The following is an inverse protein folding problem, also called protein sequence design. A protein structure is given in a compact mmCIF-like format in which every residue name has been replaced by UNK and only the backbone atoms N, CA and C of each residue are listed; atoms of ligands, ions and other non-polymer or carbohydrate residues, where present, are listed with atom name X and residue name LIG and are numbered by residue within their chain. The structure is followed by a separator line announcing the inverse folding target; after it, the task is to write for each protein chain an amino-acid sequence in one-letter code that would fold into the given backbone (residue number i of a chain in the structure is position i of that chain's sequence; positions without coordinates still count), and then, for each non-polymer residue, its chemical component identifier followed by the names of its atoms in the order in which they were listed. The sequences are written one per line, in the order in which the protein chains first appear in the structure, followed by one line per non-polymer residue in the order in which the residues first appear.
data_IF_913160325621
#
_entry.id   IF_913160325621
#
_cell.length_a   1.000
_cell.length_b   1.000
_cell.length_c   1.000
_cell.angle_alpha   90.00
_cell.angle_beta   90.00
_cell.angle_gamma   90.00
#
_symmetry.space_group_name_H-M   'P 1'
#
loop_
_entity.id
_entity.type
_entity.pdbx_description
1 polymer ?
#
# COMPACT_ATOMS: atom_id res chain seq x y z
N UNK A 1 -25.83 -37.16 35.35
CA UNK A 1 -26.86 -37.17 35.86
C UNK A 1 -27.70 -36.55 35.28
N UNK A 2 -28.90 -36.86 34.50
CA UNK A 2 -30.26 -36.36 35.25
C UNK A 2 -30.66 -34.97 34.69
N UNK A 3 -31.72 -34.24 33.84
CA UNK A 3 -32.50 -33.84 33.30
C UNK A 3 -32.45 -32.58 33.45
N UNK A 4 -32.38 -31.59 32.58
CA UNK A 4 -33.75 -30.79 31.96
C UNK A 4 -34.46 -30.09 32.66
N UNK A 5 -35.04 -28.89 32.96
CA UNK A 5 -35.79 -28.20 32.79
C UNK A 5 -36.25 -26.75 32.26
N UNK A 6 -37.03 -26.05 31.56
CA UNK A 6 -37.19 -25.01 31.05
C UNK A 6 -37.99 -24.05 32.60
N UNK A 7 -38.23 -22.37 31.88
CA UNK A 7 -39.32 -21.74 32.49
C UNK A 7 -38.83 -20.88 33.59
N UNK A 8 -39.16 -19.68 33.00
CA UNK A 8 -40.32 -18.48 33.06
C UNK A 8 -40.62 -17.09 32.46
N UNK A 9 -42.01 -16.45 31.73
CA UNK A 9 -41.95 -15.13 31.82
C UNK A 9 -41.82 -14.45 33.41
N UNK A 10 -42.52 -13.12 33.05
CA UNK A 10 -42.69 -11.93 32.51
C UNK A 10 -42.25 -10.87 32.65
N UNK A 11 -42.42 -9.43 32.77
CA UNK A 11 -44.02 -8.91 32.13
C UNK A 11 -43.53 -7.33 31.64
N UNK A 12 -44.31 -6.73 30.90
CA UNK A 12 -44.59 -5.11 30.37
C UNK A 12 -45.16 -4.33 31.30
N UNK A 13 -44.58 -3.33 31.11
CA UNK A 13 -45.57 -2.08 31.39
C UNK A 13 -44.95 -0.97 30.43
N UNK A 14 -46.08 0.31 30.51
CA UNK A 14 -45.92 1.48 29.79
C UNK A 14 -46.97 2.83 30.00
N UNK A 15 -46.31 3.83 29.72
CA UNK A 15 -46.93 5.49 29.94
C UNK A 15 -46.31 6.07 28.90
N UNK A 16 -47.30 6.75 28.32
CA UNK A 16 -47.48 8.02 27.80
C UNK A 16 -47.44 9.37 28.37
N UNK A 17 -47.86 10.62 27.46
CA UNK A 17 -48.43 11.71 27.69
C UNK A 17 -47.04 12.55 28.08
N UNK A 18 -47.27 13.79 27.81
CA UNK A 18 -47.76 14.68 26.69
C UNK A 18 -46.94 15.95 25.79
N UNK A 19 -47.29 16.30 24.93
CA UNK A 19 -47.72 17.09 24.09
C UNK A 19 -48.20 18.88 24.54
N UNK A 20 -47.73 19.82 23.91
CA UNK A 20 -47.79 21.07 24.37
C UNK A 20 -47.37 21.79 22.98
N UNK A 21 -48.21 22.14 22.05
CA UNK A 21 -48.05 22.76 21.37
C UNK A 21 -48.86 24.58 21.03
N UNK A 22 -48.22 25.74 20.89
CA UNK A 22 -48.29 26.99 20.47
C UNK A 22 -48.93 27.13 19.42
N UNK A 23 -50.05 28.28 19.16
CA UNK A 23 -50.30 28.65 18.20
C UNK A 23 -50.15 30.28 18.18
N UNK A 24 -49.74 30.90 17.18
CA UNK A 24 -49.52 32.53 17.15
C UNK A 24 -50.05 32.85 15.57
N UNK A 25 -50.35 33.50 15.29
CA UNK A 25 -51.25 34.71 14.77
C UNK A 25 -50.49 35.17 13.74
N UNK A 26 -50.51 34.99 12.39
CA UNK A 26 -49.65 35.85 11.36
C UNK A 26 -50.26 37.45 11.04
N UNK A 27 -49.86 37.95 10.51
CA UNK A 27 -50.17 39.16 9.81
C UNK A 27 -49.61 39.30 8.35
N UNK A 28 -50.03 40.01 7.69
CA UNK A 28 -50.19 40.06 6.04
C UNK A 28 -49.68 41.65 5.74
N UNK A 29 -48.66 41.79 5.05
CA UNK A 29 -47.75 42.80 4.48
C UNK A 29 -48.25 42.94 2.61
N UNK A 30 -48.80 44.03 2.31
CA UNK A 30 -48.83 43.98 0.74
C UNK A 30 -47.34 44.51 0.39
N UNK A 31 -46.97 43.96 -0.96
CA UNK A 31 -45.59 44.25 -1.60
C UNK A 31 -45.43 45.76 -1.65
N UNK A 32 -44.49 46.39 -1.61
CA UNK A 32 -43.87 47.50 -1.87
C UNK A 32 -42.96 46.87 -3.73
N UNK A 33 -43.62 47.53 -4.43
CA UNK A 33 -42.19 47.83 -5.92
C UNK A 33 -41.14 48.82 -5.40
N UNK A 34 -40.04 48.15 -5.63
CA UNK A 34 -38.92 48.19 -5.38
C UNK A 34 -38.28 48.37 -7.22
N UNK A 35 -36.72 49.04 -7.36
CA UNK A 35 -36.42 49.21 -8.99
C UNK A 35 -35.20 47.92 -8.53
N UNK A 36 -34.80 47.32 -10.13
CA UNK A 36 -34.14 46.42 -9.89
C UNK A 36 -32.62 47.18 -9.84
N UNK A 37 -31.96 46.77 -8.35
CA UNK A 37 -30.88 46.73 -7.89
C UNK A 37 -29.60 46.00 -9.02
N UNK A 38 -28.85 46.59 -9.43
CA UNK A 38 -28.06 46.18 -10.16
C UNK A 38 -26.96 45.01 -9.50
N UNK A 39 -27.28 43.29 -9.83
CA UNK A 39 -26.70 42.31 -8.94
C UNK A 39 -25.64 42.26 -8.92
N UNK A 40 -24.20 42.60 -8.87
CA UNK A 40 -23.20 42.30 -9.67
C UNK A 40 -22.58 40.82 -8.76
N UNK A 41 -23.07 40.41 -9.93
CA UNK A 41 -22.63 38.68 -9.67
C UNK A 41 -20.66 38.46 -9.15
N UNK A 42 -20.26 38.82 -7.94
CA UNK A 42 -19.02 38.69 -7.93
C UNK A 42 -18.79 37.11 -7.86
N UNK A 43 -18.47 36.91 -9.49
CA UNK A 43 -17.62 35.58 -9.54
C UNK A 43 -17.25 34.29 -8.33
N UNK A 44 -18.48 33.49 -7.78
CA UNK A 44 -17.81 32.73 -7.13
C UNK A 44 -15.93 31.98 -7.58
N UNK A 45 -15.34 32.16 -6.44
CA UNK A 45 -13.99 31.24 -6.51
C UNK A 45 -14.12 30.10 -7.26
N UNK A 46 -13.75 30.02 -8.54
CA UNK A 46 -13.62 28.46 -8.60
C UNK A 46 -13.18 27.28 -7.08
N UNK A 47 -14.27 26.81 -7.24
CA UNK A 47 -13.99 25.95 -5.89
C UNK A 47 -13.15 25.00 -6.11
N UNK A 48 -12.27 25.20 -5.07
CA UNK A 48 -10.39 24.50 -5.02
C UNK A 48 -11.47 22.54 -5.04
N UNK A 49 -10.77 22.25 -6.15
CA UNK A 49 -11.06 20.64 -6.15
C UNK A 49 -10.39 20.27 -4.92
N UNK A 50 -11.18 18.83 -4.67
CA UNK A 50 -11.43 18.63 -3.54
C UNK A 50 -10.04 17.70 -3.57
N UNK A 51 -9.00 17.75 -2.47
CA UNK A 51 -7.66 17.01 -2.47
C UNK A 51 -8.21 15.09 -3.47
N UNK A 52 -7.30 14.22 -3.28
CA UNK A 52 -7.11 12.98 -3.67
C UNK A 52 -6.14 12.33 -2.83
N UNK A 53 -6.89 11.64 -2.26
CA UNK A 53 -6.48 10.86 -1.20
C UNK A 53 -5.71 9.77 -1.83
N UNK A 54 -4.07 9.18 -1.50
CA UNK A 54 -3.48 8.52 -2.83
C UNK A 54 -3.02 7.22 -1.16
N UNK A 55 -3.23 5.82 -0.98
CA UNK A 55 -2.60 5.24 -0.12
C UNK A 55 -2.32 4.01 -0.41
N UNK A 56 -1.54 3.42 0.19
CA UNK A 56 -0.59 2.15 0.16
C UNK A 56 -0.71 1.42 1.57
N UNK A 57 -0.92 -0.36 1.21
CA UNK A 57 -1.01 -0.83 2.72
C UNK A 57 -0.96 -2.38 2.26
N UNK A 58 0.43 -2.81 2.76
CA UNK A 58 0.58 -4.26 2.82
C UNK A 58 -0.29 -4.99 3.62
N UNK A 59 -1.51 -5.86 2.85
CA UNK A 59 -2.78 -6.54 3.45
C UNK A 59 -2.44 -7.87 4.35
N UNK A 60 -0.98 -7.84 4.01
CA UNK A 60 -0.94 -9.49 4.73
C UNK A 60 -1.67 -10.54 3.48
N UNK A 61 -2.35 -10.52 2.59
CA UNK A 61 -3.49 -11.17 2.01
C UNK A 61 -3.17 -12.34 1.54
N UNK A 62 -1.57 -12.38 1.43
CA UNK A 62 -0.69 -13.96 0.99
C UNK A 62 -1.36 -15.15 2.23
N UNK A 63 -1.08 -16.24 1.29
CA UNK A 63 -1.85 -17.85 1.62
C UNK A 63 -0.92 -18.74 1.57
N UNK A 64 -1.19 -19.93 1.71
CA UNK A 64 -0.27 -20.97 1.86
C UNK A 64 -0.18 -21.87 0.51
N UNK A 65 -1.48 -21.92 -0.32
CA UNK A 65 -1.69 -22.34 -1.06
C UNK A 65 -2.44 -21.51 -2.37
N UNK A 66 -2.21 -21.92 -4.09
CA UNK A 66 -2.36 -21.20 -4.98
C UNK A 66 -4.23 -21.43 -4.66
N UNK A 67 -5.05 -19.97 -4.75
CA UNK A 67 -6.12 -19.59 -4.93
C UNK A 67 -6.72 -19.76 -3.56
N UNK A 68 -6.12 -20.15 -2.35
CA UNK A 68 -6.72 -20.24 -1.04
C UNK A 68 -7.64 -18.58 -0.67
N UNK A 69 -6.82 -17.57 -1.32
CA UNK A 69 -7.43 -15.83 -1.01
C UNK A 69 -8.67 -16.28 -2.14
N UNK A 70 -8.72 -16.73 -3.00
CA UNK A 70 -9.75 -16.46 -3.82
C UNK A 70 -10.99 -17.26 -3.07
N UNK A 71 -10.79 -18.68 -2.44
CA UNK A 71 -11.82 -19.41 -1.40
C UNK A 71 -12.25 -18.34 -0.81
N UNK A 72 -10.84 -17.80 0.47
CA UNK A 72 -11.67 -16.93 1.34
C UNK A 72 -12.67 -15.63 1.10
N UNK A 73 -12.01 -15.18 -0.08
CA UNK A 73 -12.89 -13.86 -0.26
C UNK A 73 -13.85 -13.89 -1.21
N UNK A 74 -14.23 -15.62 -1.40
CA UNK A 74 -15.18 -15.98 -2.27
C UNK A 74 -16.54 -16.01 -0.83
N UNK A 75 -16.00 -16.07 0.50
CA UNK A 75 -17.11 -16.08 1.51
C UNK A 75 -17.02 -14.62 2.35
N UNK A 76 -18.26 -14.05 3.13
CA UNK A 76 -18.31 -12.71 3.12
C UNK A 76 -17.64 -12.53 4.96
N UNK A 77 -17.12 -13.78 5.24
CA UNK A 77 -16.98 -14.15 6.98
C UNK A 77 -15.80 -14.37 6.92
N UNK A 78 -14.47 -14.04 6.39
CA UNK A 78 -13.55 -13.64 7.19
C UNK A 78 -12.92 -12.50 7.93
N UNK A 79 -12.33 -12.33 9.10
CA UNK A 79 -12.00 -11.37 9.75
C UNK A 79 -11.34 -10.50 9.13
N UNK A 80 -10.03 -11.17 8.60
CA UNK A 80 -8.98 -10.45 8.25
C UNK A 80 -9.42 -9.27 7.19
N UNK A 81 -10.27 -10.25 6.19
CA UNK A 81 -10.60 -8.85 5.07
C UNK A 81 -11.99 -8.65 5.52
N UNK A 82 -12.30 -8.18 6.46
CA UNK A 82 -13.46 -7.23 7.19
C UNK A 82 -12.71 -6.25 7.59
N UNK A 83 -11.82 -6.55 8.65
CA UNK A 83 -11.14 -5.49 9.58
C UNK A 83 -10.08 -4.47 8.45
N UNK A 84 -9.26 -4.99 7.50
CA UNK A 84 -8.48 -4.38 5.87
C UNK A 84 -9.89 -3.83 5.46
N UNK A 85 -11.02 -4.41 4.97
CA UNK A 85 -12.05 -3.13 4.35
C UNK A 85 -12.67 -2.52 5.32
N UNK A 86 -12.10 -2.63 6.37
CA UNK A 86 -13.06 -1.58 7.82
C UNK A 86 -11.91 -0.43 7.46
N UNK A 87 -10.23 -0.69 7.63
CA UNK A 87 -9.67 0.61 7.67
C UNK A 87 -9.66 1.37 6.25
N UNK A 88 -9.96 0.80 5.07
CA UNK A 88 -9.68 1.14 3.92
C UNK A 88 -11.09 1.89 3.96
N UNK A 89 -12.23 1.87 4.51
CA UNK A 89 -13.32 1.96 4.06
C UNK A 89 -13.49 3.47 5.22
N UNK A 90 -12.85 3.63 6.53
CA UNK A 90 -12.65 4.67 7.39
C UNK A 90 -11.21 5.46 6.94
N UNK A 91 -10.73 5.09 6.26
CA UNK A 91 -9.39 6.22 5.58
C UNK A 91 -10.16 6.54 4.55
N UNK A 92 -11.21 5.88 3.91
CA UNK A 92 -11.49 6.53 2.18
C UNK A 92 -10.60 6.84 0.96
N UNK A 93 -9.41 6.47 0.58
CA UNK A 93 -9.05 6.57 -0.21
C UNK A 93 -9.41 6.29 -1.17
N UNK A 94 -9.02 7.28 -2.75
CA UNK A 94 -9.31 7.36 -4.14
C UNK A 94 -8.78 6.49 -5.07
N UNK A 95 -7.09 6.26 -4.24
CA UNK A 95 -6.44 5.61 -5.31
C UNK A 95 -5.91 4.59 -4.22
N UNK A 96 -5.69 3.03 -3.98
CA UNK A 96 -5.67 2.20 -3.24
C UNK A 96 -4.38 1.34 -3.30
N UNK A 97 -3.13 1.23 -3.54
CA UNK A 97 -2.62 0.19 -3.65
C UNK A 97 -2.26 -0.63 -2.33
N UNK A 98 -2.62 -2.12 -2.54
CA UNK A 98 -2.65 -3.22 -1.51
C UNK A 98 -1.46 -4.21 -2.16
N UNK A 99 -0.30 -4.31 -1.25
CA UNK A 99 1.12 -5.11 -1.28
C UNK A 99 0.53 -6.45 -0.17
N UNK A 100 1.23 -7.68 -0.63
CA UNK A 100 0.71 -8.83 -0.21
C UNK A 100 -0.69 -8.95 -0.69
N UNK A 101 -0.78 -9.29 -2.12
CA UNK A 101 -2.16 -9.82 -2.61
C UNK A 101 -1.97 -10.77 -3.35
N UNK A 102 -2.18 -11.84 -2.92
CA UNK A 102 -2.42 -12.96 -4.35
C UNK A 102 -2.31 -13.04 -5.52
N UNK A 103 -2.08 -12.78 -6.65
CA UNK A 103 -2.05 -12.54 -7.93
C UNK A 103 -2.75 -13.75 -8.42
N UNK A 104 -4.47 -14.05 -9.05
CA UNK A 104 -4.81 -14.98 -9.72
C UNK A 104 -5.01 -14.36 -11.19
N UNK A 105 -4.76 -14.89 -12.55
CA UNK A 105 -5.22 -15.09 -13.49
C UNK A 105 -6.40 -14.13 -14.10
N UNK A 106 -7.76 -14.97 -13.36
CA UNK A 106 -8.94 -14.35 -13.56
C UNK A 106 -9.48 -13.39 -13.00
N UNK A 107 -8.48 -12.61 -12.11
CA UNK A 107 -8.72 -11.34 -11.26
C UNK A 107 -9.32 -11.59 -9.89
N UNK A 108 -9.66 -13.08 -9.90
CA UNK A 108 -10.90 -13.27 -8.73
C UNK A 108 -10.82 -12.78 -7.39
N UNK A 109 -9.85 -13.05 -6.77
CA UNK A 109 -9.36 -12.77 -5.72
C UNK A 109 -9.86 -11.00 -5.55
N UNK A 110 -9.03 -10.47 -6.56
CA UNK A 110 -9.42 -8.64 -6.70
C UNK A 110 -10.76 -8.47 -6.46
N UNK A 111 -11.65 -8.98 -7.53
CA UNK A 111 -13.02 -8.44 -7.77
C UNK A 111 -13.71 -8.94 -6.54
N UNK A 112 -13.40 -10.21 -5.87
CA UNK A 112 -14.17 -10.68 -4.32
C UNK A 112 -13.99 -9.81 -3.65
N UNK A 113 -12.69 -9.25 -3.08
CA UNK A 113 -12.42 -8.21 -2.12
C UNK A 113 -13.30 -7.19 -2.56
N UNK A 114 -13.31 -6.81 -4.10
CA UNK A 114 -14.17 -5.26 -4.06
C UNK A 114 -15.94 -5.50 -4.02
N UNK A 115 -15.62 -6.65 -4.13
CA UNK A 115 -17.52 -6.52 -4.11
C UNK A 115 -18.02 -7.09 -2.69
N UNK A 116 -17.31 -7.91 -2.09
CA UNK A 116 -18.16 -8.67 -0.99
C UNK A 116 -17.32 -7.74 0.48
N UNK A 117 -16.32 -7.16 0.62
CA UNK A 117 -15.82 -6.43 1.42
C UNK A 117 -15.63 -5.03 1.27
N UNK A 118 -15.10 -4.24 0.36
CA UNK A 118 -14.94 -2.83 -0.06
C UNK A 118 -15.89 -2.44 -0.38
N UNK A 119 -17.30 -2.28 -0.93
CA UNK A 119 -18.49 -2.26 -1.35
C UNK A 119 -18.96 -2.38 -0.49
N UNK A 120 -19.03 -3.21 0.73
CA UNK A 120 -20.02 -3.58 1.90
C UNK A 120 -19.61 -2.76 3.08
N UNK A 121 -20.10 -1.49 3.62
CA UNK A 121 -19.57 -1.04 4.56
C UNK A 121 -20.21 -1.41 5.96
N UNK A 122 -18.73 -1.73 6.59
CA UNK A 122 -18.38 -2.45 8.12
C UNK A 122 -18.85 -1.00 9.06
N UNK A 123 -19.11 -1.57 10.14
CA UNK A 123 -19.37 -0.70 11.58
C UNK A 123 -19.59 0.82 12.03
N UNK A 124 -20.21 1.87 10.37
CA UNK A 124 -20.66 2.88 10.18
C UNK A 124 -20.25 3.32 9.53
N UNK A 125 -18.70 2.80 8.94
CA UNK A 125 -18.73 3.32 7.51
C UNK A 125 -18.98 3.15 6.22
N UNK A 126 -19.42 3.89 5.59
CA UNK A 126 -19.94 3.43 3.73
C UNK A 126 -18.99 2.92 3.27
N UNK A 127 -19.50 1.53 2.39
CA UNK A 127 -18.64 0.84 1.48
C UNK A 127 -18.06 1.52 0.45
N UNK A 128 -16.78 1.21 -0.22
CA UNK A 128 -16.71 2.05 -1.31
C UNK A 128 -16.24 1.19 -2.86
N UNK A 129 -16.90 2.19 -3.35
CA UNK A 129 -17.01 1.00 -5.36
C UNK A 129 -15.84 1.55 -5.64
N UNK A 130 -14.95 0.95 -5.77
CA UNK A 130 -13.05 1.24 -7.09
C UNK A 130 -14.20 0.66 -8.23
N UNK A 131 -14.49 1.08 -9.33
CA UNK A 131 -14.70 1.06 -10.66
C UNK A 131 -13.83 0.35 -11.45
N UNK A 132 -12.29 0.66 -11.30
CA UNK A 132 -11.26 0.70 -11.84
C UNK A 132 -10.39 -0.35 -11.21
N UNK A 133 -9.60 -1.26 -11.52
CA UNK A 133 -9.09 -2.58 -10.51
C UNK A 133 -7.87 -3.16 -11.58
N UNK A 134 -6.17 -2.82 -11.09
CA UNK A 134 -5.01 -3.07 -11.72
C UNK A 134 -4.55 -4.42 -10.96
N UNK A 135 -4.36 -5.49 -11.85
CA UNK A 135 -3.50 -6.72 -11.51
C UNK A 135 -2.55 -7.09 -12.41
N UNK A 136 -1.60 -7.28 -11.95
CA UNK A 136 -0.32 -8.39 -12.81
C UNK A 136 0.25 -9.19 -12.13
N UNK A 137 0.99 -10.34 -13.24
CA UNK A 137 2.09 -11.22 -12.88
C UNK A 137 3.16 -10.29 -11.55
N UNK A 138 3.98 -11.45 -10.30
CA UNK A 138 5.15 -11.17 -9.90
C UNK A 138 5.90 -12.51 -9.83
N UNK A 139 6.85 -12.07 -9.99
CA UNK A 139 7.90 -12.71 -9.71
C UNK A 139 8.01 -14.09 -8.67
N UNK A 140 7.69 -13.91 -7.74
CA UNK A 140 7.44 -14.90 -6.12
C UNK A 140 6.88 -15.74 -6.70
N UNK A 141 7.29 -17.03 -6.50
CA UNK A 141 7.28 -18.00 -6.34
C UNK A 141 7.68 -18.43 -8.19
N UNK A 142 7.61 -17.98 -9.07
CA UNK A 142 8.14 -18.42 -10.38
C UNK A 142 9.05 -18.79 -10.33
N UNK A 143 9.09 -20.24 -10.82
CA UNK A 143 10.95 -21.01 -10.71
C UNK A 143 11.73 -20.31 -11.81
N UNK A 144 12.62 -20.42 -11.00
CA UNK A 144 13.95 -20.11 -12.36
C UNK A 144 14.28 -20.92 -13.04
N UNK A 145 14.30 -22.41 -12.54
CA UNK A 145 14.98 -22.98 -13.18
C UNK A 145 16.40 -23.67 -12.86
N UNK A 146 17.12 -23.35 -12.21
CA UNK A 146 18.70 -22.55 -11.67
C UNK A 146 18.42 -22.75 -9.83
N UNK A 147 19.56 -23.13 -9.16
CA UNK A 147 20.12 -23.32 -7.71
C UNK A 147 20.54 -21.50 -7.40
N UNK A 148 19.91 -21.35 -7.01
CA UNK A 148 19.75 -19.58 -6.62
C UNK A 148 20.52 -19.28 -5.29
N UNK A 149 20.16 -20.19 -4.23
CA UNK A 149 20.40 -20.30 -3.12
C UNK A 149 22.10 -21.44 -2.86
N UNK A 150 22.45 -21.84 -3.85
CA UNK A 150 23.70 -22.86 -3.46
C UNK A 150 23.68 -23.65 -2.77
N UNK A 151 22.53 -24.11 -2.46
CA UNK A 151 22.56 -25.47 -1.21
C UNK A 151 22.66 -26.70 -2.44
N UNK A 152 22.51 -26.83 -3.51
CA UNK A 152 23.05 -28.21 -4.49
C UNK A 152 22.15 -28.91 -5.21
N UNK A 153 20.66 -28.39 -4.64
CA UNK A 153 19.60 -28.37 -5.42
C UNK A 153 19.02 -27.60 -6.46
N UNK A 154 17.69 -28.34 -7.39
CA UNK A 154 17.21 -27.06 -7.67
C UNK A 154 15.66 -26.69 -7.47
N UNK A 155 14.90 -25.83 -7.19
CA UNK A 155 13.35 -25.78 -6.85
C UNK A 155 13.29 -25.55 -5.68
N UNK A 156 11.95 -24.95 -5.37
CA UNK A 156 11.51 -24.48 -4.32
C UNK A 156 11.68 -23.10 -4.05
N UNK A 157 11.08 -22.63 -3.13
CA UNK A 157 10.90 -21.27 -2.51
C UNK A 157 11.80 -20.01 -2.95
N UNK A 158 13.05 -20.43 -2.91
CA UNK A 158 14.08 -18.99 -2.56
C UNK A 158 15.32 -19.37 -4.12
N UNK A 159 14.86 -20.29 -4.74
CA UNK A 159 14.93 -20.72 -6.56
C UNK A 159 13.88 -20.00 -7.20
N UNK A 160 13.10 -19.52 -7.23
CA UNK A 160 12.10 -18.62 -7.53
C UNK A 160 12.53 -17.45 -7.72
N UNK A 161 11.93 -16.85 -9.39
CA UNK A 161 12.61 -15.51 -9.60
C UNK A 161 12.65 -14.13 -8.61
N UNK A 162 11.60 -14.28 -7.56
CA UNK A 162 11.30 -14.11 -5.99
C UNK A 162 10.94 -15.12 -5.17
N UNK A 163 11.17 -14.84 -3.68
CA UNK A 163 10.58 -15.75 -2.67
C UNK A 163 9.20 -16.20 -3.06
N UNK A 164 8.85 -17.50 -3.13
CA UNK A 164 7.69 -18.10 -3.00
C UNK A 164 6.86 -19.07 -2.78
N UNK A 165 6.00 -19.66 -1.74
CA UNK A 165 5.42 -20.97 -2.46
C UNK A 165 5.12 -21.36 -3.96
N UNK A 166 4.24 -20.41 -4.69
CA UNK A 166 3.77 -21.01 -5.82
C UNK A 166 3.78 -19.38 -6.63
N UNK A 167 3.55 -19.28 -7.67
CA UNK A 167 3.44 -18.07 -8.51
C UNK A 167 2.40 -16.91 -8.21
N UNK A 168 3.00 -15.88 -8.33
CA UNK A 168 1.96 -15.13 -7.66
C UNK A 168 1.63 -15.09 -6.31
N UNK A 169 1.77 -15.48 -5.15
CA UNK A 169 2.03 -15.22 -4.07
C UNK A 169 2.64 -14.00 -3.10
N UNK A 170 1.97 -13.35 -2.56
CA UNK A 170 3.08 -11.92 -2.14
C UNK A 170 2.51 -10.87 -3.07
N UNK A 171 1.43 -11.10 -4.47
CA UNK A 171 1.16 -9.95 -5.43
C UNK A 171 0.78 -8.50 -4.75
N UNK A 172 0.49 -8.18 -5.86
CA UNK A 172 -0.32 -6.90 -5.61
C UNK A 172 -1.59 -6.40 -6.35
N UNK A 173 -2.62 -4.97 -5.81
CA UNK A 173 -3.22 -5.03 -6.40
C UNK A 173 -3.35 -3.25 -6.51
N UNK A 174 -4.01 -2.26 -7.43
CA UNK A 174 -4.47 -1.36 -6.86
C UNK A 174 -5.98 -0.64 -7.63
N UNK A 175 -7.18 -0.43 -6.42
CA UNK A 175 -7.98 0.16 -6.50
C UNK A 175 -8.03 1.32 -6.95
N UNK A 176 -8.93 1.92 -7.80
CA UNK A 176 -9.08 3.01 -8.18
C UNK A 176 -10.84 3.57 -8.54
N UNK A 177 -10.81 4.54 -7.87
CA UNK A 177 -12.26 5.88 -8.26
C UNK A 177 -11.89 6.18 -9.65
N UNK A 178 -10.70 6.22 -10.08
CA UNK A 178 -10.64 7.33 -11.25
C UNK A 178 -10.00 6.40 -12.35
N UNK A 179 -10.13 6.55 -13.74
CA UNK A 179 -9.87 5.56 -15.37
C UNK A 179 -8.61 5.30 -14.44
N UNK A 180 -8.04 4.20 -15.58
CA UNK A 180 -6.60 3.37 -15.05
C UNK A 180 -6.21 3.33 -16.90
N UNK A 181 -5.40 4.53 -17.20
CA UNK A 181 -4.77 4.24 -18.28
C UNK A 181 -4.05 2.21 -18.98
N UNK A 182 -4.47 1.89 -19.19
CA UNK A 182 -3.95 0.41 -19.33
C UNK A 182 -3.29 0.13 -20.45
N UNK A 183 -3.36 1.03 -21.44
CA UNK A 183 -2.71 1.28 -23.00
C UNK A 183 -0.99 1.50 -22.46
N UNK A 184 -1.11 2.40 -21.46
CA UNK A 184 0.03 3.03 -21.23
C UNK A 184 0.94 2.86 -19.79
N UNK A 185 0.06 2.28 -19.25
CA UNK A 185 1.04 0.94 -17.86
C UNK A 185 2.07 0.24 -18.29
N UNK A 186 2.81 0.46 -17.35
CA UNK A 186 4.67 -0.40 -18.01
C UNK A 186 4.49 -1.62 -16.73
N UNK A 187 5.60 -2.19 -17.01
CA UNK A 187 5.88 -3.61 -16.23
C UNK A 187 7.69 -3.82 -15.82
N UNK A 188 8.13 -3.78 -14.96
CA UNK A 188 9.45 -4.24 -14.68
C UNK A 188 9.63 -5.54 -14.40
N UNK A 189 8.90 -6.22 -14.72
CA UNK A 189 8.90 -7.74 -14.16
C UNK A 189 10.01 -8.40 -14.52
N UNK A 190 10.67 -8.68 -15.95
CA UNK A 190 11.20 -9.41 -16.40
C UNK A 190 12.74 -8.60 -16.57
N UNK A 191 12.96 -7.46 -16.44
CA UNK A 191 14.06 -6.27 -16.05
C UNK A 191 15.46 -7.39 -15.20
N UNK A 192 16.59 -7.20 -15.89
CA UNK A 192 17.93 -8.14 -15.36
C UNK A 192 18.03 -7.38 -14.24
N UNK A 193 18.77 -8.49 -12.76
CA UNK A 193 19.31 -7.49 -12.32
C UNK A 193 21.01 -7.03 -12.62
N UNK A 194 21.63 -7.69 -13.71
CA UNK A 194 22.60 -7.64 -14.38
C UNK A 194 23.12 -6.53 -15.39
N UNK A 195 21.87 -6.04 -15.77
CA UNK A 195 21.62 -4.69 -16.86
C UNK A 195 21.48 -3.72 -16.49
N UNK A 196 21.61 -3.43 -14.65
CA UNK A 196 21.47 -2.46 -13.99
C UNK A 196 22.91 -1.90 -14.10
N UNK A 197 23.35 -0.82 -14.15
CA UNK A 197 24.94 -0.32 -14.40
C UNK A 197 24.90 -0.13 -13.09
N UNK A 198 25.91 -0.98 -12.60
CA UNK A 198 26.88 -1.02 -11.21
C UNK A 198 25.81 -1.16 -10.25
N UNK A 199 25.02 -2.59 -10.36
CA UNK A 199 23.96 -3.39 -9.66
C UNK A 199 25.49 -4.00 -8.36
N UNK A 200 24.48 -3.78 -7.05
CA UNK A 200 24.92 -4.43 -5.99
C UNK A 200 25.10 -5.73 -5.87
N UNK A 201 25.41 -6.93 -6.98
CA UNK A 201 25.27 -7.84 -6.97
C UNK A 201 26.43 -8.90 -5.42
N UNK A 202 25.18 -9.60 -5.56
CA UNK A 202 26.32 -10.42 -3.64
C UNK A 202 27.19 -11.51 -4.63
N UNK A 203 28.05 -11.66 -3.59
CA UNK A 203 29.27 -12.24 -3.53
C UNK A 203 29.53 -13.67 -2.82
N UNK A 204 29.48 -14.45 -2.89
CA UNK A 204 30.01 -15.71 -2.20
C UNK A 204 30.87 -15.56 -1.04
N UNK A 205 30.60 -15.57 0.32
CA UNK A 205 31.45 -15.55 1.32
C UNK A 205 32.59 -16.59 1.71
N UNK A 206 32.06 -17.65 1.21
CA UNK A 206 32.57 -18.83 1.44
C UNK A 206 33.87 -19.13 0.40
N UNK A 207 34.11 -19.15 -0.80
CA UNK A 207 34.96 -19.17 -1.60
C UNK A 207 35.73 -17.94 -1.64
N UNK A 208 36.00 -17.07 -0.95
CA UNK A 208 36.19 -15.92 -0.11
C UNK A 208 35.92 -14.51 -1.31
N UNK A 209 34.31 -14.35 -1.61
CA UNK A 209 34.90 -13.25 -2.31
C UNK A 209 34.30 -13.44 -3.93
N UNK A 210 34.03 -14.60 -4.51
CA UNK A 210 33.60 -14.77 -6.25
C UNK A 210 32.25 -14.37 -6.08
N UNK A 211 31.92 -14.52 -7.20
CA UNK A 211 30.40 -14.13 -7.99
C UNK A 211 29.45 -15.10 -6.89
N UNK A 212 28.41 -14.64 -6.27
CA UNK A 212 27.02 -15.37 -6.32
C UNK A 212 26.82 -16.43 -6.81
N UNK A 213 26.08 -16.07 -8.02
CA UNK A 213 25.45 -16.67 -9.58
C UNK A 213 26.58 -16.95 -10.28
N UNK A 214 26.67 -17.94 -10.81
CA UNK A 214 27.05 -18.39 -12.17
C UNK A 214 26.78 -17.44 -13.12
N UNK A 215 27.50 -17.46 -14.60
CA UNK A 215 27.39 -16.23 -15.60
C UNK A 215 25.72 -16.66 -16.30
N UNK A 216 25.27 -17.83 -16.10
CA UNK A 216 24.00 -18.20 -16.74
C UNK A 216 22.49 -18.03 -16.45
N UNK A 217 22.79 -18.13 -14.59
CA UNK A 217 22.27 -17.57 -13.45
C UNK A 217 21.79 -15.99 -13.30
N UNK A 218 23.22 -15.43 -13.85
CA UNK A 218 23.55 -13.81 -13.36
C UNK A 218 22.78 -13.27 -15.10
N UNK A 219 22.73 -14.12 -15.87
CA UNK A 219 22.41 -13.70 -17.88
C UNK A 219 20.54 -13.75 -16.83
N UNK A 220 20.04 -14.45 -15.86
CA UNK A 220 18.28 -14.49 -15.99
C UNK A 220 17.96 -14.06 -14.97
N UNK A 221 18.38 -13.83 -13.73
CA UNK A 221 17.81 -13.55 -12.10
C UNK A 221 17.80 -11.92 -13.12
N UNK A 222 16.31 -11.69 -12.48
CA UNK A 222 15.31 -10.51 -12.53
C UNK A 222 15.70 -9.34 -11.41
N UNK A 223 15.91 -8.48 -11.50
CA UNK A 223 15.88 -7.28 -10.49
C UNK A 223 14.80 -7.34 -9.44
N UNK A 224 13.30 -7.24 -9.98
CA UNK A 224 12.34 -7.27 -8.96
C UNK A 224 11.38 -8.51 -8.70
N UNK A 225 11.71 -8.76 -7.28
CA UNK A 225 11.30 -9.71 -6.14
C UNK A 225 9.84 -10.32 -6.56
N UNK A 226 9.13 -8.86 -6.21
CA UNK A 226 7.77 -9.23 -6.27
C UNK A 226 7.30 -8.31 -7.99
N UNK A 227 7.29 -7.54 -8.05
CA UNK A 227 7.47 -6.38 -9.39
C UNK A 227 7.51 -4.84 -9.29
N UNK A 228 7.70 -4.07 -9.89
CA UNK A 228 7.45 -2.84 -10.25
C UNK A 228 6.70 -2.66 -11.52
N UNK A 229 5.68 -1.46 -11.41
CA UNK A 229 4.63 -0.93 -12.16
C UNK A 229 4.27 0.36 -12.27
N UNK A 230 4.30 1.16 -13.20
CA UNK A 230 4.26 2.52 -13.73
C UNK A 230 2.62 2.43 -13.92
N UNK A 231 1.40 3.25 -13.11
CA UNK A 231 0.11 2.66 -13.53
C UNK A 231 -0.16 4.01 -13.46
N UNK A 232 -0.37 4.66 -15.17
CA UNK A 232 -1.13 5.67 -15.22
C UNK A 232 -2.82 6.37 -14.71
N UNK A 233 -3.20 6.92 -14.10
CA UNK A 233 -4.52 6.77 -13.57
C UNK A 233 -5.25 8.76 -13.64
N UNK A 234 -5.72 8.74 -14.48
CA UNK A 234 -6.71 9.89 -15.13
C UNK A 234 -7.54 10.40 -14.40
N UNK A 235 -6.88 11.79 -13.40
CA UNK A 235 -7.40 12.58 -12.63
C UNK A 235 -7.23 14.13 -12.92
N UNK A 236 -8.99 14.18 -13.10
CA UNK A 236 -9.41 15.79 -13.31
C UNK A 236 -8.61 16.02 -14.82
N UNK A 237 -8.62 14.73 -15.45
CA UNK A 237 -8.02 15.04 -17.21
C UNK A 237 -6.16 15.27 -17.40
N UNK A 238 -5.95 14.49 -16.32
CA UNK A 238 -4.30 14.43 -16.16
C UNK A 238 -3.65 13.24 -15.67
N UNK A 239 -2.65 13.23 -16.49
CA UNK A 239 -1.98 11.59 -15.66
C UNK A 239 -1.45 12.09 -14.65
N UNK A 240 -1.67 10.87 -13.43
CA UNK A 240 -0.81 10.78 -12.36
C UNK A 240 -0.27 9.11 -12.37
N UNK A 241 0.82 9.12 -12.24
CA UNK A 241 1.80 7.70 -12.55
C UNK A 241 1.77 7.45 -11.04
N UNK A 242 1.01 6.14 -10.80
CA UNK A 242 0.94 5.59 -9.74
C UNK A 242 2.55 4.23 -9.43
N UNK A 243 3.37 4.30 -9.02
CA UNK A 243 4.79 3.99 -9.30
C UNK A 243 4.53 2.77 -7.94
N UNK A 244 4.04 1.73 -8.76
CA UNK A 244 3.78 0.12 -7.45
C UNK A 244 4.85 -0.44 -7.63
N UNK A 245 5.72 -0.52 -6.16
CA UNK A 245 6.30 -1.69 -6.00
C UNK A 245 5.94 -2.47 -4.38
N UNK A 246 7.08 -3.70 -4.71
CA UNK A 246 7.24 -4.12 -3.16
C UNK A 246 8.05 -4.85 -3.21
N UNK A 247 9.34 -4.26 -2.96
CA UNK A 247 11.11 -4.76 -2.92
C UNK A 247 10.76 -6.32 -2.21
N UNK A 248 11.95 -7.20 -2.20
CA UNK A 248 12.41 -7.86 -0.88
C UNK A 248 12.61 -7.40 0.31
N UNK A 249 11.80 -8.29 1.63
CA UNK A 249 12.49 -7.85 2.91
C UNK A 249 14.16 -8.32 2.54
N UNK A 250 14.97 -7.22 3.44
CA UNK A 250 15.94 -7.31 3.30
C UNK A 250 17.11 -8.29 4.45
N UNK A 251 16.50 -9.12 4.53
CA UNK A 251 16.63 -10.63 5.33
C UNK A 251 16.28 -11.97 5.27
N UNK A 252 16.08 -12.53 5.84
CA UNK A 252 15.75 -14.20 5.78
C UNK A 252 17.54 -14.74 5.05
N UNK A 253 18.49 -14.15 4.38
CA UNK A 253 19.38 -14.44 3.70
C UNK A 253 20.72 -14.56 4.94
N UNK A 254 22.01 -15.20 3.99
CA UNK A 254 22.91 -15.40 4.64
C UNK A 254 24.20 -14.14 4.71
N UNK A 255 25.21 -14.53 4.97
CA UNK A 255 26.45 -13.27 5.08
C UNK A 255 27.07 -12.37 3.44
N UNK A 256 26.37 -13.57 2.51
CA UNK A 256 26.17 -12.36 0.81
C UNK A 256 25.52 -11.20 1.01
N UNK A 257 24.25 -11.32 1.79
CA UNK A 257 23.53 -10.23 1.86
C UNK A 257 22.74 -9.88 0.37
N UNK A 258 22.66 -11.14 -0.44
CA UNK A 258 21.57 -11.12 -1.43
C UNK A 258 20.48 -10.23 -1.63
N UNK A 259 19.42 -10.28 -0.20
CA UNK A 259 18.38 -9.49 -0.16
C UNK A 259 18.47 -8.41 0.08
N UNK A 260 19.48 -7.76 0.90
CA UNK A 260 19.29 -6.00 1.45
C UNK A 260 20.05 -5.68 0.29
N UNK A 261 21.19 -6.07 -0.45
CA UNK A 261 21.81 -5.85 -1.87
C UNK A 261 20.63 -5.67 -3.11
N UNK A 262 19.59 -6.67 -2.90
CA UNK A 262 18.25 -6.51 -4.27
C UNK A 262 17.21 -5.29 -3.63
N UNK A 263 16.80 -5.05 -2.45
CA UNK A 263 16.00 -4.32 -2.29
C UNK A 263 16.59 -3.29 -2.46
N UNK A 264 17.70 -3.00 -2.19
CA UNK A 264 18.43 -1.44 -2.12
C UNK A 264 18.34 -0.87 -4.10
N UNK A 265 18.62 -2.14 -4.79
CA UNK A 265 18.87 -1.83 -6.46
C UNK A 265 17.37 -1.63 -7.12
N UNK A 266 16.13 -2.98 -5.74
CA UNK A 266 14.98 -2.67 -6.29
C UNK A 266 14.16 -0.80 -6.14
N UNK A 267 14.59 -0.35 -5.02
CA UNK A 267 14.24 0.60 -4.53
C UNK A 267 14.94 2.07 -5.55
N UNK A 268 16.24 1.92 -5.91
CA UNK A 268 17.09 2.06 -7.15
C UNK A 268 16.28 2.45 -8.14
N UNK A 269 15.94 1.38 -8.76
CA UNK A 269 14.88 1.21 -9.95
C UNK A 269 13.94 2.92 -9.97
N UNK A 270 13.02 3.04 -9.01
CA UNK A 270 12.48 3.85 -9.03
C UNK A 270 13.38 5.04 -8.78
N UNK A 271 14.17 5.43 -8.14
CA UNK A 271 15.04 6.65 -8.17
C UNK A 271 15.65 7.22 -9.48
N UNK A 272 16.45 6.22 -10.15
CA UNK A 272 16.60 6.37 -11.84
C UNK A 272 15.76 6.30 -12.47
N UNK A 273 14.70 5.21 -12.36
CA UNK A 273 13.12 6.13 -13.51
C UNK A 273 12.75 7.71 -13.25
N UNK A 274 12.32 7.62 -12.30
CA UNK A 274 12.06 9.18 -11.98
C UNK A 274 12.84 10.29 -12.47
N UNK A 275 14.22 10.06 -12.48
CA UNK A 275 15.35 10.93 -12.94
C UNK A 275 15.44 10.77 -14.40
N UNK A 276 14.57 9.92 -15.16
CA UNK A 276 14.87 9.60 -16.52
C UNK A 276 15.85 10.16 -16.82
N UNK A 277 16.12 10.58 -18.05
CA UNK A 277 17.00 10.99 -19.29
C UNK A 277 17.98 9.67 -19.49
N UNK A 278 19.16 10.44 -18.93
CA UNK A 278 20.83 9.07 -18.73
C UNK A 278 20.89 8.35 -17.28
N UNK A 279 19.96 8.28 -16.27
CA UNK A 279 19.67 7.88 -15.45
C UNK A 279 19.11 6.43 -15.52
N UNK A 280 17.50 6.31 -16.42
CA UNK A 280 16.75 5.56 -16.45
C UNK A 280 17.19 5.16 -17.93
N UNK A 281 18.45 5.70 -18.25
CA UNK A 281 18.46 4.94 -20.34
C UNK A 281 19.11 3.45 -20.20
N UNK A 282 19.26 2.72 -19.17
CA UNK A 282 19.47 1.51 -19.27
C UNK A 282 17.85 0.66 -18.77
N UNK A 283 17.45 1.36 -18.23
CA UNK A 283 15.89 0.41 -17.94
C UNK A 283 14.93 0.50 -19.44
N UNK A 284 14.40 -0.97 -19.58
CA UNK A 284 13.62 -1.40 -20.10
C UNK A 284 12.43 -1.81 -19.82
N UNK A 285 11.02 -1.72 -20.39
CA UNK A 285 9.73 -2.57 -19.24
C UNK A 285 9.75 -4.13 -20.13
N UNK A 286 9.07 -4.65 -19.48
CA UNK A 286 7.80 -5.91 -20.39
C UNK A 286 7.52 -5.68 -21.57
N UNK A 287 7.30 -4.50 -22.34
CA UNK A 287 7.12 -4.32 -23.29
C UNK A 287 8.41 -3.82 -24.46
N UNK A 288 9.19 -3.42 -23.66
CA UNK A 288 10.52 -3.69 -24.71
C UNK A 288 10.71 -1.89 -24.55
N UNK A 289 9.71 -1.00 -23.97
CA UNK A 289 9.87 0.43 -24.14
C UNK A 289 10.88 1.36 -23.35
N UNK A 290 12.10 1.67 -23.92
CA UNK A 290 13.21 1.73 -23.13
C UNK A 290 13.21 3.52 -22.18
N UNK A 291 13.55 3.56 -21.45
CA UNK A 291 13.97 4.97 -20.97
C UNK A 291 13.14 5.14 -19.35
N UNK A 292 12.86 6.28 -18.81
CA UNK A 292 12.32 6.39 -17.43
C UNK A 292 10.71 6.98 -17.58
N UNK A 293 10.63 7.94 -16.54
CA UNK A 293 9.57 9.01 -16.71
C UNK A 293 9.93 10.40 -17.38
N UNK A 294 8.85 11.11 -17.68
CA UNK A 294 9.18 12.18 -18.91
C UNK A 294 9.22 13.52 -17.79
N UNK A 295 10.53 14.44 -18.12
CA UNK A 295 10.88 15.61 -17.57
C UNK A 295 9.50 16.01 -16.97
N UNK A 296 8.93 16.21 -15.25
CA UNK A 296 7.39 17.15 -15.54
C UNK A 296 6.39 16.75 -15.10
N UNK A 297 6.31 15.16 -15.01
CA UNK A 297 5.31 14.37 -14.85
C UNK A 297 4.76 14.40 -14.08
N UNK A 298 3.71 14.22 -13.05
CA UNK A 298 2.77 13.65 -11.76
C UNK A 298 3.00 12.37 -11.42
N UNK A 299 3.87 12.44 -10.39
CA UNK A 299 3.85 10.45 -9.95
C UNK A 299 3.75 10.45 -8.46
N UNK A 300 3.24 9.31 -7.80
CA UNK A 300 3.41 9.55 -6.62
C UNK A 300 4.15 7.79 -7.08
N UNK A 301 4.89 7.57 -5.57
CA UNK A 301 5.52 6.19 -5.46
C UNK A 301 4.66 5.86 -4.11
N UNK A 302 4.16 4.20 -4.67
CA UNK A 302 3.78 3.56 -3.92
C UNK A 302 4.17 2.00 -3.05
N UNK A 303 4.05 1.72 -1.84
CA UNK A 303 4.08 0.35 -1.44
C UNK A 303 5.17 0.22 -0.43
N UNK A 304 4.97 -0.84 0.44
CA UNK A 304 5.70 -1.69 1.38
C UNK A 304 7.30 -1.57 0.25
N UNK A 305 7.83 -0.71 0.70
CA UNK A 305 9.65 -0.94 -0.03
C UNK A 305 10.44 -1.29 1.38
N UNK A 306 10.10 -2.03 2.47
CA UNK A 306 11.04 -3.34 2.92
C UNK A 306 12.46 -2.43 3.59
N UNK A 307 12.57 -0.95 3.75
CA UNK A 307 13.34 -0.09 4.44
C UNK A 307 13.44 0.52 4.78
N UNK A 308 13.18 0.63 6.30
CA UNK A 308 13.37 2.13 7.00
C UNK A 308 14.98 2.57 6.73
N UNK A 309 14.66 3.94 6.74
CA UNK A 309 16.13 4.59 6.81
C UNK A 309 16.71 5.22 7.93
N UNK A 310 16.54 4.63 9.05
CA UNK A 310 17.43 4.20 10.37
C UNK A 310 17.18 3.08 11.03
N UNK A 311 16.51 2.13 11.35
CA UNK A 311 16.27 1.26 12.19
C UNK A 311 16.16 -0.40 11.92
N UNK A 312 15.68 -0.86 10.91
CA UNK A 312 15.70 -1.46 9.71
C UNK A 312 17.06 -2.18 9.20
N UNK A 313 17.05 -3.59 8.90
CA UNK A 313 18.15 -4.47 8.13
C UNK A 313 18.90 -4.14 6.61
N UNK A 314 17.68 -2.83 5.96
CA UNK A 314 18.23 -2.50 4.64
C UNK A 314 19.56 -2.12 4.60
N UNK A 315 20.68 -2.20 4.15
CA UNK A 315 21.82 -1.61 3.75
C UNK A 315 21.58 -0.05 3.65
N UNK A 316 22.55 0.73 4.42
CA UNK A 316 22.44 2.20 4.86
C UNK A 316 22.17 2.81 3.73
N UNK A 317 21.10 4.07 4.05
CA UNK A 317 21.30 4.90 2.76
C UNK A 317 19.93 4.39 1.76
N UNK A 318 19.42 2.84 1.91
CA UNK A 318 18.73 2.37 0.67
C UNK A 318 17.38 2.96 0.10
N UNK A 319 16.58 3.58 1.22
CA UNK A 319 15.25 4.20 1.18
C UNK A 319 15.77 5.52 0.51
N UNK A 320 16.50 6.14 1.19
CA UNK A 320 16.85 7.51 1.46
C UNK A 320 17.46 8.36 -0.46
N UNK A 321 17.37 7.23 -1.17
CA UNK A 321 17.39 6.98 -2.60
C UNK A 321 16.49 7.43 -2.99
N UNK A 322 15.17 7.38 -2.43
CA UNK A 322 13.59 8.39 -2.33
C UNK A 322 13.37 9.21 -1.61
N UNK A 323 13.88 9.16 -0.05
CA UNK A 323 13.46 10.09 0.44
C UNK A 323 13.89 11.47 0.59
N UNK A 324 15.39 11.63 0.21
CA UNK A 324 16.11 12.60 0.16
C UNK A 324 16.26 12.92 -1.57
N UNK A 325 15.58 12.37 -2.66
CA UNK A 325 15.44 12.41 -3.94
C UNK A 325 14.76 14.10 -4.41
N UNK A 326 15.18 15.06 -4.89
CA UNK A 326 14.65 16.28 -5.35
C UNK A 326 13.61 16.45 -5.99
N UNK A 327 13.13 15.20 -6.22
CA UNK A 327 11.93 15.11 -7.37
C UNK A 327 10.66 14.45 -6.23
N UNK A 328 11.16 13.57 -5.42
CA UNK A 328 9.88 13.56 -4.07
C UNK A 328 9.60 14.27 -2.93
N UNK A 329 8.54 14.01 -2.43
CA UNK A 329 7.88 14.94 -1.51
C UNK A 329 7.71 14.02 -0.37
N UNK A 330 8.79 13.65 0.75
CA UNK A 330 8.33 12.47 2.16
C UNK A 330 7.12 13.35 2.49
N UNK A 331 6.25 13.22 2.66
CA UNK A 331 5.03 13.52 3.75
C UNK A 331 4.69 13.26 5.19
N UNK A 332 6.09 12.52 5.52
CA UNK A 332 6.68 12.25 6.92
C UNK A 332 4.72 12.13 7.64
N UNK A 333 4.13 10.76 6.91
CA UNK A 333 3.08 10.46 7.91
C UNK A 333 3.15 10.15 9.31
N UNK A 334 2.35 10.24 9.98
CA UNK A 334 2.29 9.86 11.45
C UNK A 334 1.74 9.17 12.18
N UNK A 335 1.08 8.69 13.62
CA UNK A 335 0.20 8.53 13.87
C UNK A 335 0.71 8.63 15.42
N UNK A 336 -0.57 8.55 15.85
CA UNK A 336 -0.57 8.49 17.90
C UNK A 336 -0.75 7.10 18.33
N UNK A 337 -0.38 6.15 17.57
CA UNK A 337 -0.76 4.64 18.06
C UNK A 337 0.83 3.91 17.85
N UNK A 338 1.38 4.59 16.39
CA UNK A 338 2.77 4.00 16.31
C UNK A 338 3.76 3.80 17.59
N UNK A 339 3.52 5.36 18.35
CA UNK A 339 4.60 6.09 19.21
C UNK A 339 3.57 5.37 20.94
N UNK A 340 2.61 4.76 20.47
CA UNK A 340 2.20 3.92 21.79
C UNK A 340 2.33 2.29 21.76
N UNK A 341 2.56 1.66 20.46
CA UNK A 341 2.86 0.40 20.37
C UNK A 341 4.44 0.71 20.58
N UNK A 342 5.14 1.45 20.38
CA UNK A 342 6.61 1.25 20.34
C UNK A 342 6.92 1.66 22.02
N UNK A 343 6.22 1.93 22.62
CA UNK A 343 6.61 2.63 24.03
C UNK A 343 5.43 1.20 24.80
N UNK A 344 4.82 0.47 24.61
CA UNK A 344 4.07 -0.25 25.12
C UNK A 344 4.72 -1.67 25.49
N UNK A 345 5.88 -2.08 23.79
CA UNK A 345 6.94 -2.68 23.71
C UNK A 345 8.10 -3.16 24.19
N UNK A 346 8.83 -2.31 24.05
CA UNK A 346 9.68 -1.32 24.47
C UNK A 346 11.02 -2.66 23.67
N UNK A 347 11.52 -3.78 24.05
CA UNK A 347 12.40 -5.06 23.15
C UNK A 347 13.21 -3.70 22.22
N UNK A 348 13.26 -4.23 20.78
CA UNK A 348 13.76 -3.23 19.81
C UNK A 348 13.63 -1.91 19.63
N UNK A 349 12.37 -1.50 20.00
CA UNK A 349 11.84 -0.57 19.28
C UNK A 349 12.68 0.72 20.43
N UNK A 350 13.01 0.29 21.80
CA UNK A 350 13.41 1.30 22.64
C UNK A 350 14.89 1.56 22.37
N UNK A 351 15.85 0.85 21.10
CA UNK A 351 17.11 1.04 20.76
C UNK A 351 16.90 2.08 19.57
N UNK A 352 15.47 2.22 18.80
CA UNK A 352 15.37 2.81 17.54
C UNK A 352 15.69 4.70 17.71
N UNK A 353 16.24 4.72 16.58
CA UNK A 353 16.90 6.11 16.51
C UNK A 353 15.47 6.98 15.65
N UNK A 354 14.60 6.26 15.08
CA UNK A 354 13.52 7.04 14.34
C UNK A 354 12.71 7.42 15.82
N UNK A 355 11.78 8.24 14.95
CA UNK A 355 10.46 9.04 15.64
C UNK A 355 9.63 8.03 15.60
N UNK A 356 9.07 6.54 16.87
CA UNK A 356 7.82 5.97 16.19
C UNK A 356 6.53 6.89 16.35
N UNK A 357 6.42 7.90 16.32
CA UNK A 357 5.34 8.07 15.53
C UNK A 357 4.87 8.26 13.86
N UNK A 358 6.37 8.02 13.31
CA UNK A 358 6.29 7.58 12.20
C UNK A 358 6.52 5.91 11.45
N UNK A 359 6.40 5.12 12.51
CA UNK A 359 6.39 3.59 12.26
C UNK A 359 5.01 3.53 11.30
N UNK A 360 5.47 2.42 10.32
CA UNK A 360 4.37 1.74 9.54
C UNK A 360 4.02 0.39 9.62
N UNK A 361 5.09 -0.33 10.58
CA UNK A 361 4.99 -1.71 10.74
C UNK A 361 4.94 -1.99 11.90
N UNK A 362 4.85 -3.00 12.00
CA UNK A 362 4.71 -4.16 13.90
C UNK A 362 5.14 -5.35 13.93
N UNK A 363 6.25 -5.78 13.91
CA UNK A 363 7.02 -6.63 13.58
C UNK A 363 7.36 -7.92 14.58
N UNK A 364 6.99 -7.19 15.62
CA UNK A 364 7.22 -7.74 17.20
C UNK A 364 8.30 -7.52 17.93
N UNK A 365 8.80 -6.91 18.83
CA UNK A 365 9.73 -6.44 19.23
C UNK A 365 10.72 -7.46 20.18
N UNK A 366 10.02 -8.83 19.50
CA UNK A 366 11.30 -10.74 19.40
C UNK A 366 12.21 -10.32 17.98
N UNK A 367 11.42 -9.61 16.81
CA UNK A 367 12.70 -9.31 16.08
C UNK A 367 13.06 -8.07 15.79
N UNK A 368 12.75 -7.24 14.89
CA UNK A 368 12.99 -5.47 14.70
C UNK A 368 12.06 -4.32 15.03
N UNK A 369 11.32 -5.11 16.35
CA UNK A 369 9.87 -4.48 16.48
C UNK A 369 9.34 -3.25 15.33
N UNK A 370 8.95 -1.95 15.78
CA UNK A 370 8.17 -0.97 15.07
C UNK A 370 9.47 -0.69 14.37
N UNK A 371 9.18 -0.53 13.07
CA UNK A 371 9.91 0.16 11.78
C UNK A 371 8.95 1.15 10.76
N UNK A 372 9.65 2.05 10.22
CA UNK A 372 8.76 2.72 8.78
C UNK A 372 9.04 1.97 7.10
N UNK A 373 8.23 1.47 6.84
CA UNK A 373 8.84 0.16 5.58
C UNK A 373 7.69 0.53 4.72
N UNK A 374 6.40 1.39 4.83
CA UNK A 374 5.20 1.75 3.87
C UNK A 374 5.52 2.95 3.43
N UNK A 375 5.47 3.16 1.98
CA UNK A 375 5.78 4.43 1.32
C UNK A 375 4.44 4.99 0.57
N UNK A 376 4.33 6.25 0.68
CA UNK A 376 3.93 7.22 0.05
C UNK A 376 4.13 8.27 -0.38
N UNK A 377 4.65 8.50 -1.51
CA UNK A 377 5.71 9.46 -1.92
C UNK A 377 5.59 10.27 -3.02
N UNK A 378 4.69 11.33 -2.93
CA UNK A 378 3.65 12.47 -3.97
C UNK A 378 5.66 12.85 -4.96
N UNK A 379 5.60 13.44 -6.37
CA UNK A 379 6.49 14.12 -6.84
C UNK A 379 6.03 15.81 -6.01
N UNK A 380 7.23 16.60 -6.18
CA UNK A 380 7.11 17.85 -5.78
C UNK A 380 5.62 18.71 -6.31
N UNK A 381 5.96 18.17 -8.20
CA UNK A 381 4.78 18.84 -8.11
C UNK A 381 3.53 18.42 -7.98
N UNK A 382 3.15 17.53 -7.46
CA UNK A 382 1.65 17.34 -6.49
C UNK A 382 1.71 17.52 -4.94
N UNK A 383 1.06 18.97 -4.74
CA UNK A 383 0.98 19.54 -3.10
C UNK A 383 0.53 18.62 -2.34
N UNK A 384 1.04 18.35 -1.47
CA UNK A 384 0.50 17.47 -0.58
C UNK A 384 -0.15 18.27 0.67
N UNK A 385 -1.31 18.10 1.17
CA UNK A 385 -1.95 18.76 2.23
C UNK A 385 -2.16 17.81 3.38
N UNK A 386 -2.16 16.84 3.82
CA UNK A 386 -2.13 15.81 4.66
C UNK A 386 -1.56 14.22 4.54
N UNK A 387 -1.11 14.06 5.20
CA UNK A 387 -0.43 12.82 5.07
C UNK A 387 -0.88 12.00 7.04
N UNK A 388 -0.64 10.69 6.97
CA UNK A 388 -0.89 9.64 7.93
C UNK A 388 -0.77 8.16 7.99
N UNK A 389 -0.60 7.77 9.09
CA UNK A 389 -0.53 6.26 9.12
C UNK A 389 -1.75 5.62 9.74
N UNK A 390 -2.71 5.26 9.30
CA UNK A 390 -4.20 4.11 10.62
C UNK A 390 -3.80 3.42 11.48
N UNK A 391 -3.11 3.96 12.56
CA UNK A 391 -2.90 3.70 13.50
C UNK A 391 -3.49 4.40 14.73
N UNK A 392 -4.54 4.10 15.21
CA UNK A 392 -5.73 4.56 16.73
C UNK A 392 -4.82 3.97 17.54
N UNK A 393 -4.55 4.61 18.79
CA UNK A 393 -4.39 4.46 20.18
C UNK A 393 -5.76 3.38 20.24
N UNK A 394 -5.31 2.23 21.25
CA UNK A 394 -6.24 1.16 22.01
C UNK A 394 -6.91 2.44 22.79
N UNK A 395 -8.45 1.44 22.07
CA UNK A 395 -9.88 2.17 22.99
C UNK A 395 -10.11 3.63 22.18
N UNK A 396 -9.57 3.72 21.05
CA UNK A 396 -10.23 4.69 20.00
C UNK A 396 -10.60 4.10 18.68
N UNK A 397 -11.75 4.64 18.21
CA UNK A 397 -12.30 4.64 17.07
C UNK A 397 -11.26 3.55 16.18
N UNK A 398 -11.61 2.48 15.64
CA UNK A 398 -10.72 1.71 14.97
C UNK A 398 -9.54 0.92 15.34
N UNK A 399 -9.06 1.07 16.43
CA UNK A 399 -7.96 0.54 17.03
C UNK A 399 -8.49 -1.17 17.47
N UNK A 400 -9.61 -1.49 17.29
CA UNK A 400 -10.24 -2.76 16.96
C UNK A 400 -9.73 -3.48 15.72
N UNK A 401 -9.74 -2.71 14.49
CA UNK A 401 -9.19 -3.27 13.44
C UNK A 401 -7.43 -3.62 13.13
N UNK A 402 -6.55 -2.51 13.24
CA UNK A 402 -5.17 -2.80 14.05
C UNK A 402 -4.79 -3.71 14.87
N UNK A 403 -5.70 -3.48 16.06
CA UNK A 403 -5.19 -4.76 17.40
C UNK A 403 -4.19 -4.49 17.99
N UNK A 404 -3.59 -5.48 18.63
CA UNK A 404 -2.26 -5.71 18.93
C UNK A 404 -2.05 -7.21 18.53
N UNK A 405 -0.74 -7.86 18.95
CA UNK A 405 -0.63 -8.83 18.33
C UNK A 405 -1.31 -10.15 18.95
N UNK A 406 -2.02 -11.45 17.90
CA UNK A 406 -1.94 -11.38 17.10
C UNK A 406 -2.65 -10.14 15.71
N UNK A 407 -2.30 -9.55 15.23
CA UNK A 407 -3.01 -8.48 14.37
C UNK A 407 -4.33 -9.13 14.03
N UNK A 408 -5.22 -8.11 14.03
CA UNK A 408 -6.93 -8.39 13.14
C UNK A 408 -7.18 -8.37 12.01
N UNK A 409 -6.04 -7.51 11.17
CA UNK A 409 -5.77 -7.13 9.32
C UNK A 409 -4.23 -7.48 8.77
N UNK A 410 -3.68 -6.96 9.85
CA UNK A 410 -2.07 -7.09 9.59
C UNK A 410 -1.12 -6.43 9.98
N UNK A 411 0.61 -6.85 10.21
CA UNK A 411 1.50 -6.53 10.85
C UNK A 411 1.81 -5.08 10.42
N UNK A 412 1.71 -4.45 8.78
CA UNK A 412 1.31 -3.53 8.28
C UNK A 412 0.64 -2.79 8.80
N UNK A 413 0.53 -1.30 8.66
CA UNK A 413 -0.75 -0.24 8.86
C UNK A 413 -1.02 0.48 7.08
N UNK A 414 -2.14 1.22 7.01
CA UNK A 414 -2.70 1.69 5.91
C UNK A 414 -1.88 3.23 6.06
N UNK A 415 -0.72 3.36 5.05
CA UNK A 415 -0.52 4.94 4.99
C UNK A 415 -0.79 5.35 3.92
N UNK A 416 -1.08 6.98 3.88
CA UNK A 416 -1.83 8.06 2.85
C UNK A 416 -1.39 9.11 2.59
N UNK A 417 -1.60 9.89 1.54
CA UNK A 417 -1.62 11.31 1.30
C UNK A 417 -2.46 12.01 0.83
N UNK A 418 -2.92 13.05 1.08
CA UNK A 418 -4.23 13.96 0.30
C UNK A 418 -3.06 14.86 -0.78
N UNK A 419 -3.48 14.59 -1.87
CA UNK A 419 -2.51 15.45 -2.81
C UNK A 419 -3.65 16.50 -3.39
N UNK A 420 -3.43 18.03 -3.81
CA UNK A 420 -3.53 18.80 -4.46
C UNK A 420 -3.29 18.44 -6.03
N UNK A 421 -4.92 17.67 -6.98
CA UNK A 421 -4.11 17.69 -8.59
C UNK A 421 -4.96 18.95 -9.33
N UNK A 422 -4.00 20.13 -8.96
CA UNK A 422 -4.35 21.42 -9.89
C UNK A 422 -4.67 21.34 -11.13
N UNK A 423 -5.73 21.46 -11.77
CA UNK A 423 -5.88 21.48 -12.91
C UNK A 423 -7.54 20.91 -13.36
N UNK A 424 -8.27 20.27 -12.82
CA UNK A 424 -9.83 19.91 -12.50
C UNK A 424 -10.38 21.43 -12.03
#
# INVERSE_FOLDING_TARGET
MRFLRRCSLVLTAAAMVAAGGFFATGSAAAPASAEPAAHVVVAEKATEASPVRVATYNASFNRQNPGDLVRELSGTTSTQARAVAGIIQATAPDVVLLNEFDYDPDHRAAELFRTNYLAVGSDGAPGITYPYVYTAPANTGVPSGMDLNNDGTVGGPDDAFGYGAFEGQYGMVLYSKYPIDTANVRTFQNFKWSDMPGALLPTDPASGGADWYSADELAQVRLSSKSHWDVPVIIGGKSIHILASHPTPPVFDGREDRNGRRNNDEIRLWADYIEGGKAAAYLYDDQGRWGGLDGGERFVILGDQNSDPLDGDSIEGSIDQLLIHRLVHDPLPSSEGAAEASALQGGASAQHRGLPEHDTADFEDQSAGNLRVDYVLPSKNLPVLRSGVFWPRVGTPGSDLTGIFPFPSSDHRLVYADVRVRGS
#
